data_IF_769710033294
#
_entry.id   IF_769710033294
#
_cell.length_a   1.000
_cell.length_b   1.000
_cell.length_c   1.000
_cell.angle_alpha   90.00
_cell.angle_beta   90.00
_cell.angle_gamma   90.00
#
_symmetry.space_group_name_H-M   'P 1'
#
loop_
_entity.id
_entity.type
_entity.pdbx_description
1 polymer ?
#
# COMPACT_ATOMS: atom_id res chain seq x y z
N UNK A 1 28.90 24.92 -17.92
CA UNK A 1 28.53 24.10 -17.01
C UNK A 1 27.04 23.34 -18.04
N UNK A 2 27.02 22.31 -18.58
CA UNK A 2 26.46 21.61 -19.22
C UNK A 2 24.24 22.34 -18.25
N UNK A 3 23.63 22.30 -19.21
CA UNK A 3 22.77 22.49 -17.96
C UNK A 3 21.71 20.66 -18.30
N UNK A 4 21.52 20.28 -17.35
CA UNK A 4 21.19 18.78 -16.66
C UNK A 4 19.66 19.05 -17.25
N UNK A 5 18.99 19.11 -18.79
CA UNK A 5 18.13 18.74 -19.37
C UNK A 5 17.70 17.37 -18.99
N UNK A 6 16.20 17.47 -18.01
CA UNK A 6 15.71 16.83 -17.71
C UNK A 6 14.75 16.33 -19.19
N UNK A 7 15.17 15.31 -19.05
CA UNK A 7 13.96 15.13 -20.15
C UNK A 7 13.12 13.35 -19.61
N UNK A 8 11.92 13.06 -19.97
CA UNK A 8 11.46 12.17 -19.62
C UNK A 8 11.66 10.89 -19.82
N UNK A 9 12.83 10.72 -20.88
CA UNK A 9 13.32 9.66 -21.56
C UNK A 9 14.37 9.29 -20.27
N UNK A 10 15.48 10.31 -19.76
CA UNK A 10 16.34 10.07 -19.34
C UNK A 10 15.76 9.58 -17.67
N UNK A 11 14.97 10.03 -16.98
CA UNK A 11 14.25 9.52 -15.94
C UNK A 11 13.70 8.45 -15.47
N UNK A 12 13.19 7.57 -16.98
CA UNK A 12 12.62 6.36 -17.22
C UNK A 12 13.58 5.35 -17.26
N UNK A 13 14.77 5.76 -18.25
CA UNK A 13 16.17 5.31 -18.17
C UNK A 13 17.27 5.18 -16.80
N UNK A 14 16.93 6.23 -15.80
CA UNK A 14 17.53 6.25 -14.31
C UNK A 14 16.51 5.29 -13.20
N UNK A 15 15.17 5.59 -13.46
CA UNK A 15 14.18 4.57 -13.11
C UNK A 15 14.80 3.40 -12.88
N UNK A 16 15.11 2.73 -14.10
CA UNK A 16 14.97 1.32 -14.74
C UNK A 16 16.10 0.75 -14.00
N UNK A 17 17.37 2.09 -14.12
CA UNK A 17 18.36 1.56 -13.00
C UNK A 17 18.55 1.14 -11.65
N UNK A 18 17.87 2.01 -11.03
CA UNK A 18 17.42 1.81 -9.62
C UNK A 18 16.27 0.88 -9.68
N UNK A 19 15.61 0.44 -10.09
CA UNK A 19 14.81 -0.24 -9.91
C UNK A 19 15.14 -1.92 -9.95
N UNK A 20 16.72 -1.87 -10.47
CA UNK A 20 17.68 -3.28 -10.83
C UNK A 20 18.06 -3.46 -8.94
N UNK A 21 18.87 -2.18 -8.66
CA UNK A 21 19.44 -1.85 -6.91
C UNK A 21 18.49 -2.73 -6.03
N UNK A 22 19.07 -2.76 -4.76
CA UNK A 22 18.68 -3.39 -3.74
C UNK A 22 17.48 -1.93 -3.24
N UNK A 23 16.19 -2.08 -3.18
CA UNK A 23 15.87 -1.06 -2.46
C UNK A 23 15.72 -0.61 -0.99
N UNK A 24 15.53 0.66 -0.74
CA UNK A 24 15.70 0.83 0.46
C UNK A 24 14.12 1.02 1.14
N UNK A 25 14.04 0.81 2.35
CA UNK A 25 13.04 0.86 3.46
C UNK A 25 12.23 2.27 3.24
N UNK A 26 11.44 2.55 2.39
CA UNK A 26 10.66 3.78 2.70
C UNK A 26 9.05 3.53 2.92
N UNK A 27 9.02 3.13 4.33
CA UNK A 27 7.55 3.01 4.55
C UNK A 27 6.28 3.99 4.33
N UNK A 28 5.47 3.72 3.67
CA UNK A 28 4.40 5.20 3.28
C UNK A 28 3.29 4.58 4.21
N UNK A 29 2.29 5.30 5.08
CA UNK A 29 1.27 5.81 6.18
C UNK A 29 0.31 6.48 5.52
N UNK A 30 -0.88 6.01 4.56
CA UNK A 30 -2.01 6.59 4.48
C UNK A 30 -2.81 7.27 5.57
N UNK A 31 -3.52 8.44 5.36
CA UNK A 31 -4.10 8.70 6.87
C UNK A 31 -5.10 9.52 5.98
N UNK A 32 -6.68 9.33 6.82
CA UNK A 32 -7.80 9.60 6.01
C UNK A 32 -8.37 10.70 7.40
N UNK A 33 -8.93 11.93 6.55
CA UNK A 33 -9.70 12.57 7.73
C UNK A 33 -10.78 13.35 6.53
N UNK A 34 -11.73 13.85 7.32
CA UNK A 34 -12.85 14.30 6.46
C UNK A 34 -12.43 15.46 5.08
N UNK A 35 -12.94 14.94 4.02
CA UNK A 35 -12.19 15.68 2.78
C UNK A 35 -10.65 15.80 3.12
N UNK A 36 -9.85 15.04 3.29
CA UNK A 36 -8.36 15.00 3.48
C UNK A 36 -8.07 13.62 3.19
N UNK A 37 -6.64 13.76 2.29
CA UNK A 37 -6.23 12.10 2.31
C UNK A 37 -4.25 12.64 2.05
N UNK A 38 -3.97 12.09 3.18
CA UNK A 38 -2.70 12.43 3.59
C UNK A 38 -1.80 11.25 2.79
N UNK A 39 -0.88 11.24 2.24
CA UNK A 39 0.07 10.16 1.81
C UNK A 39 1.55 10.68 2.72
N UNK A 40 2.13 10.04 3.77
CA UNK A 40 3.35 10.37 4.17
C UNK A 40 4.47 9.17 3.70
N UNK A 41 5.31 10.20 3.73
CA UNK A 41 6.84 8.56 3.20
C UNK A 41 7.40 9.40 4.27
N UNK A 42 8.33 7.66 4.65
CA UNK A 42 9.91 8.08 5.22
C UNK A 42 10.40 8.00 4.43
N UNK A 43 11.71 8.58 4.11
CA UNK A 43 12.94 8.61 3.29
C UNK A 43 14.22 8.40 4.27
N UNK A 44 15.32 7.19 4.56
CA UNK A 44 16.35 7.54 5.11
C UNK A 44 17.42 8.60 4.31
N UNK A 45 18.16 8.75 4.91
CA UNK A 45 19.30 9.72 4.88
C UNK A 45 20.47 8.72 3.64
N UNK A 46 20.94 9.69 2.76
CA UNK A 46 21.53 8.97 1.82
C UNK A 46 20.90 8.15 0.65
N UNK A 47 19.99 8.20 0.48
CA UNK A 47 18.52 8.03 -0.50
C UNK A 47 18.69 8.55 -2.12
N UNK A 48 18.60 8.36 -3.01
CA UNK A 48 18.37 9.13 -4.00
C UNK A 48 17.17 8.34 -4.26
N UNK A 49 16.05 9.32 -4.83
CA UNK A 49 14.44 8.75 -4.96
C UNK A 49 14.09 9.30 -6.19
N UNK A 50 13.02 8.87 -6.74
CA UNK A 50 12.79 8.81 -7.63
C UNK A 50 11.01 8.76 -7.41
N UNK A 51 10.13 9.67 -7.40
CA UNK A 51 9.03 9.87 -7.46
C UNK A 51 8.29 9.75 -8.11
N UNK A 52 6.81 9.25 -8.06
CA UNK A 52 5.70 9.10 -9.25
C UNK A 52 5.42 10.70 -9.72
N UNK A 53 5.21 10.72 -10.67
CA UNK A 53 4.45 11.81 -11.29
C UNK A 53 3.13 12.37 -10.63
N UNK A 54 3.25 13.80 -10.33
CA UNK A 54 1.93 14.03 -9.94
C UNK A 54 1.06 14.40 -10.90
N UNK A 55 0.28 14.10 -10.61
CA UNK A 55 -1.32 14.64 -11.62
C UNK A 55 -2.05 15.79 -11.00
N UNK A 56 -1.87 16.50 -10.13
CA UNK A 56 -2.75 17.36 -9.56
C UNK A 56 -1.86 18.65 -8.66
N UNK A 57 -2.12 19.66 -8.74
CA UNK A 57 -1.46 20.74 -7.62
C UNK A 57 -1.96 20.28 -6.42
N UNK A 58 -0.74 20.07 -4.86
CA UNK A 58 -1.37 19.43 -3.83
C UNK A 58 -0.22 20.20 -2.94
N UNK A 59 -0.86 20.10 -1.47
CA UNK A 59 0.27 20.79 -0.33
C UNK A 59 1.09 19.83 0.17
N UNK A 60 2.39 20.15 0.05
CA UNK A 60 3.02 19.28 0.71
C UNK A 60 3.72 19.90 1.73
N UNK A 61 3.64 18.88 3.01
CA UNK A 61 4.56 19.03 4.29
C UNK A 61 5.96 18.57 4.81
N UNK A 62 7.07 18.66 4.53
CA UNK A 62 8.52 18.22 5.11
C UNK A 62 8.08 18.24 6.66
N UNK A 63 8.23 17.16 6.94
CA UNK A 63 8.07 17.22 9.11
C UNK A 63 9.25 17.06 9.65
N UNK A 64 10.27 16.85 8.52
CA UNK A 64 11.69 16.28 9.27
C UNK A 64 12.55 15.76 8.17
N UNK A 65 14.05 16.46 8.12
CA UNK A 65 14.90 16.12 7.39
C UNK A 65 15.17 16.97 6.35
N UNK A 66 16.23 16.78 5.35
CA UNK A 66 16.39 17.83 4.39
C UNK A 66 16.78 17.24 2.54
N UNK A 67 16.05 17.98 1.97
CA UNK A 67 16.36 16.83 0.86
C UNK A 67 17.08 17.75 -0.40
N UNK A 68 17.95 17.78 -1.29
CA UNK A 68 18.02 18.41 -2.68
C UNK A 68 17.38 17.99 -3.85
N UNK A 69 16.23 19.05 -4.21
CA UNK A 69 15.45 18.41 -5.31
C UNK A 69 15.66 18.51 -6.87
N UNK A 70 15.62 18.30 -8.00
CA UNK A 70 15.87 18.65 -9.20
C UNK A 70 14.23 18.35 -9.70
N UNK A 71 13.71 19.40 -10.22
CA UNK A 71 12.33 19.65 -10.50
C UNK A 71 12.69 19.14 -12.01
N UNK A 72 11.02 19.74 -12.82
CA UNK A 72 11.09 18.75 -14.51
C UNK A 72 11.64 19.58 -15.12
N UNK A 73 12.18 21.07 -14.79
CA UNK A 73 12.44 22.24 -15.38
C UNK A 73 13.92 22.07 -15.21
N UNK A 74 14.15 21.50 -14.54
CA UNK A 74 15.90 21.47 -14.19
C UNK A 74 16.58 21.85 -12.74
N UNK A 75 15.63 22.95 -11.99
CA UNK A 75 15.58 23.90 -11.34
C UNK A 75 16.58 23.01 -10.09
N UNK A 76 17.56 22.71 -9.25
CA UNK A 76 17.89 22.13 -7.83
C UNK A 76 17.10 23.37 -7.05
N UNK A 77 16.98 22.65 -6.11
CA UNK A 77 16.51 23.23 -4.80
C UNK A 77 16.89 22.48 -3.35
N UNK A 78 17.48 22.87 -2.74
CA UNK A 78 17.31 22.45 -1.06
C UNK A 78 16.20 22.80 -0.19
N UNK A 79 15.43 21.86 0.12
CA UNK A 79 14.43 22.17 0.95
C UNK A 79 14.62 21.32 2.51
N UNK A 80 14.36 22.07 3.74
CA UNK A 80 14.54 21.38 4.66
C UNK A 80 13.40 21.63 5.52
N UNK A 81 13.39 20.82 6.57
CA UNK A 81 12.25 20.95 7.73
C UNK A 81 12.16 21.87 8.89
N UNK A 82 11.41 22.26 9.17
CA UNK A 82 9.85 22.24 9.07
C UNK A 82 9.25 23.16 8.18
N UNK A 83 8.58 22.14 6.67
CA UNK A 83 8.10 23.49 5.92
C UNK A 83 7.07 22.95 5.14
N UNK A 84 6.21 23.86 4.49
CA UNK A 84 4.76 23.80 3.48
C UNK A 84 4.95 24.40 2.60
N UNK A 85 4.60 23.90 1.25
CA UNK A 85 4.38 24.60 0.27
C UNK A 85 3.61 23.72 -0.61
N UNK A 86 3.30 24.39 -1.78
CA UNK A 86 1.87 24.27 -2.77
C UNK A 86 2.96 23.76 -3.86
N UNK A 87 2.97 22.41 -4.12
CA UNK A 87 3.15 22.02 -5.52
C UNK A 87 2.77 21.61 -6.88
N UNK A 88 2.92 21.82 -7.94
CA UNK A 88 2.09 21.69 -9.53
C UNK A 88 2.35 20.37 -9.53
N UNK A 89 1.67 19.58 -10.81
CA UNK A 89 1.83 18.54 -11.22
C UNK A 89 3.44 18.34 -11.83
N UNK A 90 4.05 17.07 -11.81
CA UNK A 90 5.32 17.12 -12.35
C UNK A 90 5.72 16.18 -11.46
N UNK A 91 7.13 15.24 -11.66
CA UNK A 91 7.76 14.67 -11.14
C UNK A 91 9.15 15.16 -10.55
N UNK A 92 9.22 14.75 -9.29
CA UNK A 92 10.64 15.15 -8.79
C UNK A 92 11.63 13.82 -8.81
N UNK A 93 12.76 14.18 -8.69
CA UNK A 93 14.25 13.78 -8.52
C UNK A 93 14.68 14.16 -7.07
N UNK A 94 15.03 13.08 -5.73
CA UNK A 94 15.21 13.80 -4.44
C UNK A 94 16.61 12.96 -3.92
N UNK A 95 17.60 13.68 -3.59
CA UNK A 95 18.66 12.84 -2.84
C UNK A 95 18.53 13.16 -1.63
N UNK A 96 18.48 12.53 -0.73
CA UNK A 96 17.79 13.00 1.21
C UNK A 96 19.36 13.14 1.63
N UNK A 97 19.44 14.11 2.33
CA UNK A 97 20.82 14.58 3.17
C UNK A 97 20.56 14.06 4.61
N UNK A 98 19.52 14.31 5.20
CA UNK A 98 18.80 13.68 6.46
C UNK A 98 17.75 13.01 6.54
N UNK A 99 17.01 11.61 7.23
CA UNK A 99 16.21 11.25 7.16
C UNK A 99 15.15 11.94 7.12
N UNK A 100 14.14 11.69 6.00
CA UNK A 100 13.51 12.45 5.80
C UNK A 100 11.47 12.27 6.37
N UNK A 101 10.76 12.84 6.69
CA UNK A 101 9.53 12.43 6.63
C UNK A 101 8.81 13.46 5.98
N UNK A 102 7.89 12.93 4.79
CA UNK A 102 7.45 13.74 4.03
C UNK A 102 5.53 12.84 3.51
N UNK A 103 5.39 14.33 3.61
CA UNK A 103 3.48 14.12 3.06
C UNK A 103 3.22 15.38 2.12
N UNK A 104 2.36 14.30 1.66
CA UNK A 104 1.60 14.85 -0.04
C UNK A 104 -0.28 14.99 0.89
N UNK A 105 -0.89 15.93 0.16
CA UNK A 105 -1.95 16.35 1.16
C UNK A 105 -2.85 16.58 -0.03
N UNK A 106 -3.81 15.90 -0.62
CA UNK A 106 -5.03 16.23 -1.15
C UNK A 106 -6.39 16.36 -0.50
N UNK A 107 -7.37 17.10 -1.31
CA UNK A 107 -8.33 17.32 -0.98
C UNK A 107 -9.40 15.76 -1.48
N UNK A 108 -10.17 14.92 -0.74
CA UNK A 108 -10.80 14.30 -1.30
C UNK A 108 -11.67 13.41 -0.06
N UNK A 109 -12.28 12.85 -0.29
CA UNK A 109 -13.14 12.18 0.70
C UNK A 109 -13.09 10.54 0.26
N UNK A 110 -12.11 10.18 -0.62
CA UNK A 110 -11.80 8.96 -1.42
C UNK A 110 -11.07 7.92 0.37
N UNK A 111 -11.62 7.05 0.52
CA UNK A 111 -10.34 6.49 0.77
C UNK A 111 -9.76 4.68 0.56
N UNK A 112 -10.68 4.30 -0.60
CA UNK A 112 -9.37 3.37 -1.50
C UNK A 112 -8.26 3.93 -2.10
N UNK A 113 -6.94 3.17 -1.49
CA UNK A 113 -5.63 4.16 -1.71
C UNK A 113 -5.69 3.51 -3.65
N UNK A 114 -6.29 2.27 -3.75
CA UNK A 114 -6.15 1.98 -5.03
C UNK A 114 -6.70 3.23 -6.44
N UNK A 115 -7.75 3.47 -5.60
CA UNK A 115 -8.28 4.74 -6.46
C UNK A 115 -7.54 6.05 -6.58
N UNK A 116 -6.77 6.60 -5.31
CA UNK A 116 -6.44 7.37 -4.42
C UNK A 116 -5.07 7.69 -5.22
N UNK A 117 -4.08 6.53 -5.62
CA UNK A 117 -2.75 6.29 -6.49
C UNK A 117 -3.19 6.57 -7.72
N UNK A 118 -4.33 6.07 -8.04
CA UNK A 118 -4.84 6.32 -9.84
C UNK A 118 -5.29 8.03 -10.16
N UNK A 119 -5.69 8.57 -9.03
CA UNK A 119 -6.53 9.72 -9.40
C UNK A 119 -5.06 10.78 -9.27
N UNK A 120 -4.27 10.45 -7.95
CA UNK A 120 -3.30 11.76 -7.96
C UNK A 120 -1.45 11.20 -8.36
N UNK A 121 -1.20 9.96 -8.58
CA UNK A 121 -0.12 9.34 -9.43
C UNK A 121 -0.10 8.97 -10.70
N UNK A 122 0.61 8.91 -11.51
CA UNK A 122 0.82 8.85 -12.94
C UNK A 122 2.36 7.81 -12.67
N UNK A 123 1.99 6.55 -12.47
CA UNK A 123 2.88 5.61 -12.44
C UNK A 123 3.56 5.31 -14.02
N UNK A 124 4.98 5.26 -14.16
CA UNK A 124 5.56 4.76 -15.07
C UNK A 124 5.22 3.31 -15.72
N UNK A 125 5.46 3.19 -16.92
CA UNK A 125 5.40 2.07 -17.68
C UNK A 125 6.71 0.92 -17.13
N UNK A 126 7.93 1.66 -16.68
CA UNK A 126 8.52 0.94 -16.11
C UNK A 126 8.75 1.02 -14.78
N UNK A 127 8.03 1.43 -14.11
CA UNK A 127 7.49 0.90 -13.21
C UNK A 127 6.74 -0.11 -12.72
N UNK A 128 5.35 0.38 -13.94
CA UNK A 128 4.52 -1.22 -13.88
C UNK A 128 5.12 -2.29 -14.21
N UNK A 129 5.98 -2.67 -15.01
CA UNK A 129 6.52 -3.54 -15.69
C UNK A 129 7.29 -4.20 -14.44
N UNK A 130 8.23 -3.39 -13.55
CA UNK A 130 8.86 -3.71 -12.42
C UNK A 130 8.10 -4.94 -11.81
N UNK A 131 6.91 -4.23 -11.24
CA UNK A 131 5.76 -5.19 -10.21
C UNK A 131 4.94 -6.22 -10.81
N UNK A 132 5.35 -6.39 -12.10
CA UNK A 132 4.63 -7.46 -12.72
C UNK A 132 5.46 -8.21 -12.84
N UNK A 133 6.71 -8.55 -13.24
CA UNK A 133 7.88 -9.03 -12.84
C UNK A 133 8.22 -9.48 -11.53
N UNK A 134 7.82 -8.83 -10.27
CA UNK A 134 8.24 -8.81 -9.12
C UNK A 134 6.78 -9.78 -8.70
N UNK A 135 5.97 -9.60 -9.22
CA UNK A 135 4.61 -10.69 -8.94
C UNK A 135 4.40 -12.16 -9.72
N UNK A 136 5.14 -11.89 -10.81
CA UNK A 136 5.68 -13.60 -11.43
C UNK A 136 6.65 -14.38 -10.89
N UNK A 137 7.88 -13.55 -10.49
CA UNK A 137 8.80 -14.64 -9.54
C UNK A 137 8.35 -15.32 -8.37
N UNK A 138 6.86 -14.43 -7.60
CA UNK A 138 6.52 -14.81 -6.27
C UNK A 138 5.83 -16.02 -6.50
N UNK A 139 4.46 -15.88 -7.45
CA UNK A 139 3.55 -16.60 -8.03
C UNK A 139 4.23 -18.14 -8.09
N UNK A 140 5.92 -18.93 -8.11
CA UNK A 140 5.98 -20.19 -8.07
C UNK A 140 5.58 -20.85 -6.34
N UNK A 141 5.31 -19.60 -5.59
CA UNK A 141 5.59 -20.07 -3.84
C UNK A 141 4.28 -20.38 -3.45
N UNK A 142 3.09 -20.42 -3.98
CA UNK A 142 1.78 -20.37 -3.28
C UNK A 142 1.08 -21.47 -3.93
N UNK A 143 1.70 -22.26 -4.75
CA UNK A 143 0.77 -23.74 -5.22
C UNK A 143 -0.19 -24.37 -3.97
N UNK A 144 0.71 -24.08 -2.85
CA UNK A 144 0.00 -24.94 -1.44
C UNK A 144 -0.77 -24.38 -1.12
N UNK A 145 -0.72 -22.88 -0.74
CA UNK A 145 -1.72 -21.83 -0.01
C UNK A 145 -3.62 -22.06 -0.81
N UNK A 146 -3.05 -21.97 -2.65
CA UNK A 146 -4.19 -22.26 -3.10
C UNK A 146 -5.06 -23.97 -3.40
N UNK A 147 -4.14 -24.62 -2.63
CA UNK A 147 -4.27 -26.17 -2.52
C UNK A 147 -5.43 -25.82 -1.42
N UNK A 148 -4.91 -25.77 -0.16
CA UNK A 148 -5.04 -25.21 1.26
C UNK A 148 -5.91 -24.43 1.45
N UNK A 149 -6.57 -23.34 0.57
CA UNK A 149 -7.52 -22.32 0.32
C UNK A 149 -9.18 -22.98 -0.21
N UNK A 150 -8.51 -23.95 -1.09
CA UNK A 150 -10.12 -24.88 -1.35
C UNK A 150 -10.71 -25.84 -0.40
N UNK A 151 -9.84 -26.19 0.26
CA UNK A 151 -9.54 -27.32 1.10
C UNK A 151 -10.39 -26.57 2.48
N UNK A 152 -9.87 -25.64 2.90
CA UNK A 152 -10.55 -24.62 3.98
C UNK A 152 -11.99 -23.87 3.74
N UNK A 153 -12.31 -23.99 2.55
CA UNK A 153 -13.22 -22.97 2.09
C UNK A 153 -14.47 -24.26 2.05
N UNK A 154 -14.32 -25.53 1.66
CA UNK A 154 -15.45 -26.84 1.25
C UNK A 154 -15.28 -27.15 2.81
N UNK A 155 -14.32 -27.04 4.04
CA UNK A 155 -14.73 -27.30 5.26
C UNK A 155 -16.01 -26.57 5.51
N UNK A 156 -16.18 -25.49 5.28
CA UNK A 156 -17.45 -24.48 5.79
C UNK A 156 -18.70 -24.62 4.62
N UNK A 157 -18.80 -25.70 3.94
CA UNK A 157 -19.78 -25.49 2.47
C UNK A 157 -19.51 -24.95 1.85
N UNK A 158 -18.62 -24.30 1.44
CA UNK A 158 -18.54 -22.51 0.55
C UNK A 158 -17.55 -23.67 -0.98
N UNK A 159 -18.06 -23.34 -1.91
CA UNK A 159 -17.45 -23.50 -3.17
C UNK A 159 -16.55 -21.91 -3.11
N UNK A 160 -15.92 -21.87 -4.61
CA UNK A 160 -14.75 -20.67 -5.19
C UNK A 160 -15.82 -19.85 -5.85
N UNK A 161 -16.79 -20.51 -6.53
CA UNK A 161 -17.95 -19.72 -6.99
C UNK A 161 -18.48 -18.51 -5.91
N UNK A 162 -19.22 -19.44 -5.07
CA UNK A 162 -19.71 -18.66 -4.15
C UNK A 162 -19.19 -17.26 -3.03
N UNK A 163 -17.66 -17.55 -2.77
CA UNK A 163 -16.47 -17.04 -2.38
C UNK A 163 -16.87 -15.58 -3.57
N UNK A 164 -16.30 -15.91 -4.61
CA UNK A 164 -16.27 -14.90 -5.48
C UNK A 164 -17.73 -13.80 -5.77
N UNK A 165 -18.66 -14.44 -5.49
CA UNK A 165 -20.04 -14.08 -5.30
C UNK A 165 -20.04 -13.12 -4.18
N UNK A 166 -19.46 -13.21 -3.13
CA UNK A 166 -19.58 -12.76 -1.79
C UNK A 166 -18.45 -11.47 -1.67
N UNK A 167 -17.42 -11.66 -2.60
CA UNK A 167 -16.60 -10.99 -2.51
C UNK A 167 -16.87 -9.27 -3.59
N UNK A 168 -18.05 -9.79 -4.43
CA UNK A 168 -18.26 -9.08 -5.47
C UNK A 168 -19.25 -8.07 -4.76
N UNK A 169 -20.72 -8.49 -3.76
CA UNK A 169 -21.57 -8.39 -2.91
C UNK A 169 -21.50 -6.56 -2.81
N UNK A 170 -21.90 -5.75 -3.28
CA UNK A 170 -21.90 -4.12 -2.81
C UNK A 170 -22.41 -3.89 -1.69
N UNK A 171 -23.73 -4.88 -1.31
CA UNK A 171 -24.29 -4.43 -0.19
C UNK A 171 -23.26 -5.05 1.03
N UNK A 172 -22.58 -5.79 1.22
CA UNK A 172 -21.97 -6.19 1.99
C UNK A 172 -20.24 -5.26 2.10
N UNK A 173 -20.50 -3.84 1.68
CA UNK A 173 -19.29 -3.34 1.20
C UNK A 173 -19.28 -1.70 2.44
N UNK A 174 -18.59 -1.57 2.94
CA UNK A 174 -18.16 -0.19 3.38
C UNK A 174 -16.50 0.17 3.55
N UNK A 175 -16.06 1.63 3.03
CA UNK A 175 -15.14 1.92 2.93
C UNK A 175 -14.47 2.09 4.01
N UNK A 176 -13.12 2.48 4.17
CA UNK A 176 -11.97 2.29 5.47
C UNK A 176 -12.62 3.51 5.93
N UNK A 177 -12.64 3.58 7.59
CA UNK A 177 -13.10 4.98 8.37
C UNK A 177 -11.77 5.71 8.24
N UNK A 178 -11.56 6.75 9.06
CA UNK A 178 -10.86 7.56 8.88
C UNK A 178 -9.93 7.56 9.70
N UNK A 179 -8.59 7.24 9.71
CA UNK A 179 -7.40 7.10 10.34
C UNK A 179 -6.42 6.88 9.76
N UNK A 180 -5.40 6.35 9.96
CA UNK A 180 -4.16 5.91 9.33
C UNK A 180 -3.78 4.76 9.24
N UNK A 181 -3.44 4.26 8.32
CA UNK A 181 -3.38 2.73 7.69
C UNK A 181 -2.09 2.31 6.96
N UNK A 182 -1.44 1.57 7.45
CA UNK A 182 -0.25 0.66 6.53
C UNK A 182 -0.41 -0.22 5.82
N UNK A 183 -1.64 -0.20 4.88
CA UNK A 183 -1.53 -1.30 3.93
C UNK A 183 -2.53 -0.49 2.49
N UNK A 184 -2.29 -1.46 1.85
CA UNK A 184 -3.18 -1.41 0.71
C UNK A 184 -3.38 -1.87 0.05
N UNK A 185 -4.49 -2.24 -0.76
CA UNK A 185 -5.13 -3.45 -1.86
C UNK A 185 -4.50 -3.31 -3.38
N UNK A 186 -3.81 -4.38 -3.78
CA UNK A 186 -2.88 -4.70 -5.03
C UNK A 186 -3.31 -5.98 -5.71
N UNK A 187 -2.84 -6.01 -6.55
CA UNK A 187 -3.07 -7.66 -7.63
C UNK A 187 -2.44 -8.43 -6.32
N UNK A 188 -2.74 -9.75 -6.16
CA UNK A 188 -2.22 -10.65 -5.63
C UNK A 188 -2.10 -12.07 -6.36
N UNK A 189 -1.08 -12.87 -6.02
CA UNK A 189 -0.28 -13.73 -6.93
C UNK A 189 -1.33 -15.01 -6.33
N UNK A 190 -2.01 -15.33 -5.00
CA UNK A 190 -2.67 -16.14 -4.65
C UNK A 190 -3.50 -15.86 -5.09
N UNK A 191 -4.64 -14.78 -5.20
CA UNK A 191 -6.37 -15.00 -5.76
C UNK A 191 -6.34 -13.51 -6.15
N UNK A 192 -6.84 -12.98 -7.47
CA UNK A 192 -7.51 -11.74 -7.62
C UNK A 192 -6.80 -10.85 -7.04
N UNK A 193 -7.29 -9.97 -6.09
CA UNK A 193 -6.60 -8.90 -5.21
C UNK A 193 -5.91 -9.06 -3.89
N UNK A 194 -5.21 -8.55 -3.36
CA UNK A 194 -4.64 -9.44 -1.55
C UNK A 194 -3.99 -7.21 -1.22
N UNK A 195 -4.13 -8.15 0.47
CA UNK A 195 -4.09 -6.81 1.06
C UNK A 195 -2.08 -6.54 1.56
N UNK A 196 -1.36 -5.62 1.08
CA UNK A 196 -0.38 -5.69 0.92
C UNK A 196 0.51 -4.36 1.99
N UNK A 197 0.92 -4.80 3.29
CA UNK A 197 1.85 -3.70 4.06
C UNK A 197 2.98 -2.59 3.39
N UNK A 198 1.87 -1.78 3.39
CA UNK A 198 2.86 -0.52 2.82
C UNK A 198 4.07 0.12 3.97
N UNK A 199 3.66 -0.40 5.08
CA UNK A 199 5.04 0.36 6.33
C UNK A 199 4.94 -1.25 7.15
N UNK A 200 6.31 -1.45 7.94
CA UNK A 200 6.05 -2.46 9.00
C UNK A 200 5.32 -2.53 10.01
N UNK A 201 4.97 -3.90 10.22
CA UNK A 201 4.03 -4.05 11.39
C UNK A 201 4.47 -4.65 12.32
N UNK A 202 4.17 -4.44 13.84
CA UNK A 202 4.68 -5.24 14.59
C UNK A 202 3.51 -6.49 14.87
N UNK A 203 4.06 -7.42 15.64
CA UNK A 203 2.91 -8.49 16.20
C UNK A 203 1.90 -8.24 17.03
N UNK A 204 1.04 -7.93 16.96
CA UNK A 204 -0.27 -7.35 17.39
C UNK A 204 -0.51 -5.81 17.05
N UNK A 205 0.14 -5.60 16.14
CA UNK A 205 -0.68 -4.47 15.68
C UNK A 205 -1.70 -4.20 14.76
N UNK A 206 -3.03 -3.36 15.10
CA UNK A 206 -4.03 -3.18 14.65
C UNK A 206 -3.68 -2.69 12.83
N UNK A 207 -3.89 -3.95 11.76
CA UNK A 207 -3.60 -3.27 10.80
C UNK A 207 -4.90 -2.50 10.14
N UNK A 208 -6.22 -2.85 9.92
CA UNK A 208 -7.22 -2.18 9.91
C UNK A 208 -8.30 -3.09 10.58
N UNK A 209 -10.02 -2.36 10.71
CA UNK A 209 -11.13 -2.70 10.91
C UNK A 209 -11.18 -3.41 9.69
N UNK A 210 -11.45 -4.71 9.42
CA UNK A 210 -11.70 -6.10 8.53
C UNK A 210 -13.59 -6.04 8.16
N UNK A 211 -14.28 -5.84 9.47
CA UNK A 211 -16.15 -5.73 8.99
C UNK A 211 -16.38 -5.49 10.39
N UNK A 212 -17.37 -3.83 10.05
CA UNK A 212 -17.64 -3.02 10.55
C UNK A 212 -19.49 -3.35 10.42
N UNK A 213 -20.22 -3.10 11.76
CA UNK A 213 -21.48 -3.55 11.23
C UNK A 213 -22.26 -4.16 10.44
N UNK A 214 -21.04 -5.41 10.40
CA UNK A 214 -21.55 -6.60 9.13
C UNK A 214 -21.25 -6.39 8.50
N UNK A 215 -20.91 -5.50 7.81
CA UNK A 215 -19.92 -5.07 6.33
C UNK A 215 -18.44 -5.42 6.31
N UNK A 216 -18.48 -5.66 5.13
CA UNK A 216 -16.61 -5.94 5.07
C UNK A 216 -16.04 -4.65 4.37
N UNK A 217 -14.95 -3.97 5.01
CA UNK A 217 -14.03 -3.17 4.62
C UNK A 217 -12.79 -3.63 3.60
N UNK A 218 -12.35 -3.25 2.55
CA UNK A 218 -11.43 -3.08 1.74
C UNK A 218 -10.24 -4.45 2.57
N UNK A 219 -9.54 -4.15 3.78
CA UNK A 219 -9.22 -4.97 4.16
C UNK A 219 -9.98 -6.51 4.96
N UNK A 220 -11.23 -6.30 4.82
CA UNK A 220 -11.93 -7.93 5.17
C UNK A 220 -12.39 -8.45 3.65
N UNK A 221 -12.08 -8.08 3.10
CA UNK A 221 -12.26 -7.87 1.61
C UNK A 221 -11.46 -9.34 1.12
N UNK A 222 -10.56 -8.18 0.84
CA UNK A 222 -9.31 -8.53 0.33
C UNK A 222 -8.12 -9.30 0.82
N UNK A 223 -8.30 -9.96 1.95
CA UNK A 223 -7.48 -9.98 2.59
C UNK A 223 -7.12 -11.91 2.10
N UNK A 224 -6.51 -12.26 1.63
CA UNK A 224 -6.59 -13.91 1.42
C UNK A 224 -5.80 -14.61 2.34
N UNK A 225 -6.12 -16.24 1.97
CA UNK A 225 -5.96 -17.09 2.86
C UNK A 225 -4.36 -17.58 2.71
N UNK A 226 -3.86 -17.92 3.57
CA UNK A 226 -3.18 -19.04 3.94
C UNK A 226 -2.49 -19.98 4.45
N UNK A 227 -1.96 -20.64 4.77
CA UNK A 227 -1.40 -21.74 5.41
C UNK A 227 -0.57 -21.66 6.54
N UNK A 228 0.02 -20.45 5.97
CA UNK A 228 1.29 -20.23 6.95
C UNK A 228 0.98 -18.50 7.26
N UNK A 229 -0.34 -17.87 7.65
CA UNK A 229 -0.72 -17.07 8.01
C UNK A 229 0.18 -15.61 8.76
N UNK A 230 0.31 -14.78 8.22
CA UNK A 230 1.17 -13.49 9.16
C UNK A 230 -0.34 -12.80 9.95
N UNK A 231 -1.22 -12.92 9.76
CA UNK A 231 -2.46 -11.69 10.32
C UNK A 231 -3.52 -13.07 10.43
N UNK A 232 -3.85 -12.12 11.53
CA UNK A 232 -6.08 -12.77 11.96
C UNK A 232 -6.58 -12.03 12.25
N UNK A 233 -7.98 -12.32 12.17
CA UNK A 233 -9.03 -11.72 12.38
C UNK A 233 -9.40 -11.54 14.30
N UNK A 234 -9.77 -10.67 14.53
CA UNK A 234 -10.23 -10.54 16.11
C UNK A 234 -11.29 -9.61 15.92
N UNK A 235 -12.47 -10.65 16.76
CA UNK A 235 -13.72 -10.29 17.16
C UNK A 235 -13.61 -9.35 18.22
N UNK A 236 -14.49 -8.06 18.41
CA UNK A 236 -14.62 -6.93 18.79
C UNK A 236 -16.01 -7.55 20.12
N UNK A 237 -16.18 -6.96 21.08
CA UNK A 237 -17.02 -7.49 21.80
C UNK A 237 -18.23 -6.57 21.32
N UNK A 238 -18.14 -5.42 20.68
CA UNK A 238 -19.51 -4.67 19.64
C UNK A 238 -20.08 -5.40 18.00
N UNK A 239 -18.78 -6.94 18.24
CA UNK A 239 -19.24 -7.61 16.80
C UNK A 239 -18.44 -6.85 15.72
N UNK A 240 -17.64 -6.11 15.77
CA UNK A 240 -17.03 -6.11 14.73
C UNK A 240 -15.68 -6.55 14.46
N UNK A 241 -15.13 -6.69 13.42
CA UNK A 241 -13.95 -7.32 13.46
C UNK A 241 -12.32 -6.74 12.97
N UNK A 242 -11.27 -6.69 13.76
CA UNK A 242 -10.03 -6.59 12.95
C UNK A 242 -9.59 -7.19 12.28
N UNK A 243 -8.59 -6.81 11.16
CA UNK A 243 -7.40 -7.11 10.86
C UNK A 243 -6.38 -7.35 11.20
N UNK A 244 -5.30 -7.92 12.43
CA UNK A 244 -4.44 -7.82 13.05
C UNK A 244 -3.31 -8.65 12.92
N UNK A 245 -1.55 -7.91 13.14
CA UNK A 245 -0.60 -9.01 12.72
C UNK A 245 -0.26 -9.92 13.81
N UNK A 246 -0.01 -11.31 13.06
CA UNK A 246 0.34 -12.24 14.02
C UNK A 246 1.48 -12.24 14.57
N UNK A 247 2.39 -11.76 13.45
CA UNK A 247 3.93 -11.53 13.49
C UNK A 247 4.10 -10.68 12.89
N UNK A 248 5.55 -10.00 12.66
CA UNK A 248 6.10 -8.69 12.45
C UNK A 248 5.75 -9.08 10.55
N UNK A 249 5.50 -8.31 10.01
CA UNK A 249 5.18 -8.15 8.45
C UNK A 249 6.17 -6.64 8.24
N UNK A 250 6.73 -7.40 6.65
CA UNK A 250 7.51 -6.27 6.54
C UNK A 250 6.70 -5.42 5.75
N UNK A 251 7.08 -3.92 5.54
CA UNK A 251 6.32 -3.02 4.73
C UNK A 251 7.21 -2.54 3.48
N UNK A 252 6.90 -1.93 2.76
CA UNK A 252 7.01 -1.68 1.22
C UNK A 252 8.78 -0.88 1.32
N UNK A 253 9.37 -1.44 0.22
CA UNK A 253 11.22 -0.81 -0.04
C UNK A 253 11.01 -0.23 -1.41
N UNK A 254 11.05 0.80 -1.20
CA UNK A 254 11.31 1.68 -2.69
C UNK A 254 10.65 1.39 -3.67
N UNK A 255 10.78 0.69 -4.65
CA UNK A 255 9.70 0.09 -5.81
C UNK A 255 9.03 -1.33 -5.85
N UNK A 256 9.11 -1.68 -4.67
CA UNK A 256 9.06 -3.38 -4.22
C UNK A 256 7.69 -2.68 -3.13
N UNK A 257 6.41 -3.93 -3.26
CA UNK A 257 5.85 -4.06 -2.54
C UNK A 257 6.08 -4.61 -1.37
N UNK A 258 5.39 -4.16 -0.23
CA UNK A 258 5.62 -4.86 1.28
C UNK A 258 5.38 -6.50 1.08
N UNK A 259 4.99 -7.35 2.29
CA UNK A 259 4.49 -8.47 2.16
C UNK A 259 2.89 -8.70 2.13
N UNK A 260 1.89 -9.69 1.36
CA UNK A 260 0.94 -9.78 1.54
C UNK A 260 0.39 -10.27 2.54
N UNK A 261 -0.35 -9.35 3.49
CA UNK A 261 -1.07 -10.17 4.53
C UNK A 261 -1.97 -10.82 4.37
N UNK A 262 -2.33 -11.89 5.04
CA UNK A 262 -2.46 -13.21 4.70
C UNK A 262 -3.29 -13.83 6.33
N UNK A 263 -4.63 -14.02 5.97
CA UNK A 263 -5.44 -15.12 7.21
C UNK A 263 -5.72 -16.34 7.15
N UNK A 264 -5.68 -17.66 7.78
CA UNK A 264 -6.39 -18.15 7.83
C UNK A 264 -7.67 -18.61 7.73
N UNK A 265 -7.90 -18.78 6.56
CA UNK A 265 -9.51 -18.70 6.23
C UNK A 265 -10.76 -19.84 7.20
N UNK A 266 -10.37 -20.59 7.92
CA UNK A 266 -10.56 -21.75 9.11
C UNK A 266 -10.93 -20.42 10.10
N UNK A 267 -9.87 -19.84 10.49
CA UNK A 267 -9.54 -19.09 11.92
C UNK A 267 -10.93 -18.48 11.49
N UNK A 268 -11.20 -17.47 10.47
CA UNK A 268 -11.50 -16.40 9.83
C UNK A 268 -13.51 -16.66 9.96
N UNK A 269 -13.90 -17.63 9.42
CA UNK A 269 -14.79 -18.26 9.28
C UNK A 269 -15.79 -18.65 10.57
N UNK A 270 -14.56 -19.61 11.17
CA UNK A 270 -15.17 -20.09 12.82
C UNK A 270 -15.46 -18.83 13.66
N UNK A 271 -15.25 -17.52 13.52
CA UNK A 271 -16.15 -16.17 14.03
C UNK A 271 -17.36 -15.89 13.50
N UNK A 272 -17.69 -16.45 12.56
CA UNK A 272 -19.35 -16.40 12.18
C UNK A 272 -20.14 -17.23 12.80
N UNK A 273 -19.94 -18.53 12.91
CA UNK A 273 -20.63 -19.44 13.98
C UNK A 273 -20.70 -19.20 14.93
N UNK A 274 -19.95 -18.20 15.83
CA UNK A 274 -20.05 -18.24 16.89
C UNK A 274 -21.26 -16.89 17.27
N UNK A 275 -21.43 -16.02 16.03
CA UNK A 275 -22.78 -15.52 16.68
C UNK A 275 -24.25 -15.64 16.16
N UNK A 276 -24.42 -16.99 15.90
CA UNK A 276 -25.46 -18.14 16.19
C UNK A 276 -25.86 -18.76 17.46
#
# INVERSE_FOLDING_TARGET
MGQLLYTEQKVQTLEAAFLKQPQVNCPVVHRFGPGIYIREVSIPAGTLSIGHRQTTTHLNVMLAGRVIMISEDGVKIEIAAPQTFVAGPGRKIGYILDDMIWQNIYATDETDVEKLEAMFLDKSQTWQEHQKNQQLLLSFDHSEDVADYYAAIAEYGFDHDTVQVQVQNLDDQIDLPHGGYKMMVAPSKIDGKGVFATASLEAGEVIAPARIAGKRTPAGRYTNHSKNPNAKMILLDNGDVNLVAAMPIVGCKGGNLGEEITIDYRQALSLAIRRN
#
